data_IF_503799591187
#
_entry.id   IF_503799591187
#
_cell.length_a   1.000
_cell.length_b   1.000
_cell.length_c   1.000
_cell.angle_alpha   90.00
_cell.angle_beta   90.00
_cell.angle_gamma   90.00
#
_symmetry.space_group_name_H-M   'P 1'
#
loop_
_entity.id
_entity.type
_entity.pdbx_description
1 polymer ?
#
# COMPACT_ATOMS: atom_id res chain seq x y z
N UNK A 1 2.49 -1.96 39.02
CA UNK A 1 0.85 -1.31 39.23
C UNK A 1 1.52 0.28 38.55
N UNK A 2 1.58 0.42 37.68
CA UNK A 2 1.53 1.50 36.86
C UNK A 2 1.26 1.74 35.48
N UNK A 3 0.24 2.74 35.24
CA UNK A 3 -0.83 2.85 33.76
C UNK A 3 0.23 3.24 32.98
N UNK A 4 0.15 2.55 31.61
CA UNK A 4 0.81 2.46 30.63
C UNK A 4 0.59 4.42 30.05
N UNK A 5 1.58 4.96 29.78
CA UNK A 5 1.85 6.28 29.73
C UNK A 5 0.90 7.09 28.41
N UNK A 6 0.31 8.28 29.06
CA UNK A 6 -0.06 9.29 27.55
C UNK A 6 0.93 9.70 26.52
N UNK A 7 0.48 9.79 25.09
CA UNK A 7 1.25 9.93 24.12
C UNK A 7 1.34 11.65 24.61
N UNK A 8 2.30 12.06 24.96
CA UNK A 8 2.57 13.91 25.13
C UNK A 8 3.12 13.87 23.52
N UNK A 9 2.05 15.39 23.78
CA UNK A 9 1.77 16.04 22.11
C UNK A 9 2.83 16.49 21.51
N UNK A 10 3.25 16.21 20.15
CA UNK A 10 4.30 16.41 19.33
C UNK A 10 4.83 17.81 19.71
N UNK A 11 5.94 18.47 19.95
CA UNK A 11 6.19 19.77 20.64
C UNK A 11 5.95 20.48 18.90
N UNK A 12 5.41 21.86 19.25
CA UNK A 12 5.65 22.80 17.72
C UNK A 12 6.78 22.67 17.11
N UNK A 13 6.46 22.86 15.77
CA UNK A 13 7.89 23.72 15.15
C UNK A 13 8.09 24.66 15.51
N UNK A 14 9.77 25.21 15.34
CA UNK A 14 10.48 26.04 15.76
C UNK A 14 10.25 27.29 16.15
N UNK A 15 9.85 28.16 16.82
CA UNK A 15 9.90 29.48 16.94
C UNK A 15 9.96 30.82 16.25
N UNK A 16 8.99 30.54 14.97
CA UNK A 16 9.02 31.70 14.41
C UNK A 16 8.54 33.18 14.74
N UNK A 17 9.33 34.37 14.77
CA UNK A 17 9.11 35.43 15.40
C UNK A 17 8.04 35.74 15.87
N UNK A 18 7.09 36.34 17.15
CA UNK A 18 5.83 36.75 17.52
C UNK A 18 5.42 37.90 16.61
N UNK A 19 5.64 38.47 15.67
CA UNK A 19 4.82 39.35 14.87
C UNK A 19 4.43 38.82 13.25
N UNK A 20 4.43 37.07 13.38
CA UNK A 20 4.14 36.12 11.93
C UNK A 20 2.78 35.80 12.59
N UNK A 21 2.91 35.45 13.63
CA UNK A 21 1.48 34.86 14.52
C UNK A 21 0.47 35.66 15.00
N UNK A 22 0.25 37.15 14.29
CA UNK A 22 -0.47 38.01 13.90
C UNK A 22 -2.13 36.74 12.79
N UNK A 23 -3.32 36.95 13.42
CA UNK A 23 -4.63 36.34 12.67
C UNK A 23 -4.87 37.17 11.64
N UNK A 24 -4.27 38.23 11.31
CA UNK A 24 -4.24 39.55 10.53
C UNK A 24 -3.10 39.04 9.43
N UNK A 25 -2.23 38.73 9.49
CA UNK A 25 -1.57 38.51 8.14
C UNK A 25 -1.84 37.78 7.28
N UNK A 26 -1.80 38.31 5.92
CA UNK A 26 -2.34 38.13 4.70
C UNK A 26 -1.58 36.97 4.32
N UNK A 27 -0.68 36.83 4.86
CA UNK A 27 -0.01 35.55 3.98
C UNK A 27 -0.29 34.16 5.00
N UNK A 28 -0.39 34.08 6.08
CA UNK A 28 -0.87 33.23 7.29
C UNK A 28 -1.87 32.73 7.13
N UNK A 29 -3.31 34.13 6.66
CA UNK A 29 -4.65 33.25 6.40
C UNK A 29 -4.79 32.68 5.44
N UNK A 30 -3.72 33.12 3.88
CA UNK A 30 -3.50 32.76 2.69
C UNK A 30 -3.15 30.93 2.95
N UNK A 31 -2.40 30.64 3.89
CA UNK A 31 -1.85 29.64 3.85
C UNK A 31 -2.66 28.66 4.22
N UNK A 32 -3.38 28.60 5.29
CA UNK A 32 -4.60 27.72 6.32
C UNK A 32 -5.45 27.87 5.02
N UNK A 33 -6.19 28.99 4.76
CA UNK A 33 -7.18 28.83 3.74
C UNK A 33 -6.22 27.76 2.39
N UNK A 34 -5.06 27.61 1.84
CA UNK A 34 -4.47 26.71 0.82
C UNK A 34 -4.75 25.32 1.63
N UNK A 35 -4.38 24.94 2.94
CA UNK A 35 -4.66 23.78 3.49
C UNK A 35 -5.53 23.18 3.76
N UNK A 36 -6.64 24.28 4.08
CA UNK A 36 -8.19 23.94 3.99
C UNK A 36 -8.75 23.06 2.69
N UNK A 37 -8.35 23.64 1.49
CA UNK A 37 -8.51 23.31 0.19
C UNK A 37 -7.74 22.05 -0.19
N UNK A 38 -6.44 21.82 -0.16
CA UNK A 38 -5.96 20.61 -0.15
C UNK A 38 -6.62 19.31 0.78
N UNK A 39 -6.59 20.21 2.67
CA UNK A 39 -7.04 18.56 2.90
C UNK A 39 -8.74 18.45 2.53
N UNK A 40 -9.59 19.21 2.02
CA UNK A 40 -11.17 19.37 1.96
C UNK A 40 -10.64 18.31 0.04
N UNK A 41 -9.67 18.45 -0.41
CA UNK A 41 -9.91 17.82 -2.08
C UNK A 41 -9.21 16.66 -1.93
N UNK A 42 -8.12 16.34 -0.63
CA UNK A 42 -7.89 14.70 -0.22
C UNK A 42 -8.74 14.01 0.24
N UNK A 43 -9.63 14.85 1.23
CA UNK A 43 -10.82 13.87 1.82
C UNK A 43 -12.04 12.92 0.46
N UNK A 44 -12.08 13.83 -0.42
CA UNK A 44 -13.26 13.69 -1.43
C UNK A 44 -11.94 12.80 -2.23
N UNK A 45 -11.13 13.04 -2.86
CA UNK A 45 -10.10 11.75 -3.34
C UNK A 45 -9.95 10.93 -2.77
N UNK A 46 -9.43 10.31 -1.53
CA UNK A 46 -9.86 9.12 -0.71
C UNK A 46 -11.02 8.35 -0.82
N UNK A 47 -11.94 9.54 -0.87
CA UNK A 47 -13.50 8.55 -0.73
C UNK A 47 -14.57 8.43 -2.02
N UNK A 48 -13.89 9.27 -2.80
CA UNK A 48 -14.75 9.04 -4.13
C UNK A 48 -13.84 9.06 -5.12
N UNK A 49 -12.84 8.97 -5.12
CA UNK A 49 -12.01 9.04 -6.48
C UNK A 49 -11.81 10.45 -6.68
N UNK A 50 -10.56 10.62 -7.58
CA UNK A 50 -10.30 11.56 -8.19
C UNK A 50 -10.64 11.73 -9.82
N UNK A 51 -11.41 10.86 -10.27
CA UNK A 51 -12.20 10.82 -11.54
C UNK A 51 -13.62 11.46 -11.54
N UNK A 52 -13.93 10.84 -9.62
CA UNK A 52 -15.59 11.82 -9.79
C UNK A 52 -15.25 12.81 -8.97
N UNK A 53 -14.67 13.40 -8.52
CA UNK A 53 -14.24 14.80 -7.93
C UNK A 53 -13.71 15.65 -8.99
N UNK A 54 -14.72 17.26 -8.80
CA UNK A 54 -14.45 17.76 -9.43
C UNK A 54 -14.28 19.50 -8.55
N UNK A 55 -13.72 20.45 -9.00
CA UNK A 55 -12.84 21.73 -8.21
C UNK A 55 -14.60 22.31 -7.70
N UNK A 56 -15.64 22.05 -8.34
CA UNK A 56 -16.80 22.75 -7.76
C UNK A 56 -16.98 22.43 -6.63
N UNK A 57 -17.02 20.52 -6.59
CA UNK A 57 -17.49 19.94 -5.52
C UNK A 57 -16.51 20.13 -3.99
N UNK A 58 -15.31 20.94 -4.29
CA UNK A 58 -14.11 21.07 -3.56
C UNK A 58 -15.05 22.61 -3.02
N UNK A 59 -14.91 22.96 -3.92
CA UNK A 59 -15.56 25.01 -3.25
C UNK A 59 -16.90 25.59 -2.98
N UNK A 60 -17.59 24.24 -3.18
CA UNK A 60 -19.07 23.58 -2.63
C UNK A 60 -18.89 23.67 -1.16
N UNK A 61 -18.03 22.20 -1.15
CA UNK A 61 -17.71 22.04 0.57
C UNK A 61 -17.19 22.88 1.55
N UNK A 62 -16.27 24.19 0.79
CA UNK A 62 -15.60 24.84 1.93
C UNK A 62 -16.44 26.25 1.51
N UNK A 63 -17.42 26.37 1.53
CA UNK A 63 -18.72 27.94 1.04
C UNK A 63 -17.67 28.89 0.02
N UNK A 64 -16.74 28.00 -0.81
CA UNK A 64 -15.92 29.16 -1.78
C UNK A 64 -16.57 28.88 -2.88
N UNK A 65 -16.65 30.27 -3.53
CA UNK A 65 -17.31 30.22 -5.10
C UNK A 65 -15.98 29.44 -5.57
N UNK A 66 -16.24 29.36 -7.31
CA UNK A 66 -15.13 28.17 -8.35
C UNK A 66 -14.24 29.68 -8.17
N UNK A 67 -14.44 31.32 -8.41
CA UNK A 67 -13.65 31.92 -8.77
C UNK A 67 -12.49 32.30 -7.76
N UNK A 68 -12.80 32.17 -6.42
CA UNK A 68 -11.78 31.87 -5.02
C UNK A 68 -11.16 30.79 -5.20
N UNK A 69 -11.68 29.45 -5.29
CA UNK A 69 -10.63 28.46 -5.59
C UNK A 69 -9.90 28.13 -6.32
N UNK A 70 -10.18 29.18 -7.75
CA UNK A 70 -8.94 29.12 -9.13
C UNK A 70 -7.88 30.11 -8.30
N UNK A 71 -8.04 30.79 -7.46
CA UNK A 71 -6.78 31.75 -6.90
C UNK A 71 -5.80 30.91 -5.93
N UNK A 72 -6.19 29.24 -5.53
CA UNK A 72 -5.43 28.61 -5.03
C UNK A 72 -4.82 27.37 -5.87
N UNK A 73 -5.59 27.04 -6.96
CA UNK A 73 -5.52 25.82 -7.42
C UNK A 73 -5.67 26.44 -9.18
N UNK A 74 -4.69 26.13 -10.21
CA UNK A 74 -4.84 26.57 -11.81
C UNK A 74 -5.97 25.41 -12.33
N UNK A 75 -5.75 24.09 -12.43
CA UNK A 75 -6.39 22.79 -12.77
C UNK A 75 -6.67 21.48 -11.28
N UNK A 76 -7.82 20.86 -11.93
CA UNK A 76 -7.79 19.66 -11.08
C UNK A 76 -6.52 18.93 -11.25
N UNK A 77 -6.15 18.77 -12.64
CA UNK A 77 -4.45 18.32 -12.07
C UNK A 77 -3.55 18.57 -11.30
N UNK A 78 -3.68 20.07 -10.94
CA UNK A 78 -2.33 21.12 -10.41
C UNK A 78 -2.93 20.71 -8.78
N UNK A 79 -4.70 20.28 -8.54
CA UNK A 79 -4.95 20.28 -7.67
C UNK A 79 -4.61 18.58 -7.11
N UNK A 80 -4.61 17.17 -7.50
CA UNK A 80 -4.38 16.38 -7.33
C UNK A 80 -2.86 16.21 -7.15
N UNK A 81 -1.81 17.14 -8.36
CA UNK A 81 -0.28 17.25 -7.58
C UNK A 81 0.30 17.78 -6.18
N UNK A 82 -0.73 18.98 -6.05
CA UNK A 82 -0.43 19.72 -4.86
C UNK A 82 -1.01 18.82 -3.69
N UNK A 83 -2.07 18.00 -3.72
CA UNK A 83 -2.52 17.31 -2.49
C UNK A 83 -1.10 15.77 -2.21
N UNK A 84 -1.09 15.87 -2.96
CA UNK A 84 0.61 14.15 -2.85
C UNK A 84 1.32 15.20 -2.65
N UNK A 85 1.71 16.24 -3.34
CA UNK A 85 3.24 16.83 -2.10
C UNK A 85 3.07 17.19 -1.25
N UNK A 86 1.62 17.75 -0.73
CA UNK A 86 1.16 17.67 0.71
C UNK A 86 1.37 16.65 1.41
N UNK A 87 1.28 15.18 0.73
CA UNK A 87 1.24 14.30 1.52
C UNK A 87 3.12 13.55 1.65
N UNK A 88 4.02 13.94 0.53
CA UNK A 88 5.51 13.93 0.60
C UNK A 88 6.20 14.73 1.69
N UNK A 89 5.41 15.85 1.27
CA UNK A 89 6.64 16.70 2.52
C UNK A 89 5.96 16.69 3.68
N UNK A 90 4.46 16.21 4.36
CA UNK A 90 4.19 16.07 5.51
C UNK A 90 5.10 14.39 6.28
N UNK A 91 5.11 13.29 4.87
CA UNK A 91 6.35 12.48 5.32
C UNK A 91 7.84 13.03 5.81
N UNK A 92 8.49 13.57 5.18
CA UNK A 92 9.34 14.24 4.97
C UNK A 92 9.69 14.94 6.29
N UNK A 93 8.74 15.39 6.55
CA UNK A 93 8.06 16.30 8.21
C UNK A 93 8.31 15.58 9.31
N UNK A 94 7.53 14.46 8.97
CA UNK A 94 7.48 13.31 10.24
C UNK A 94 8.95 12.58 10.08
N UNK A 95 9.78 12.03 9.41
CA UNK A 95 11.16 11.78 9.41
C UNK A 95 11.89 12.76 9.79
N UNK A 96 12.06 13.95 9.74
CA UNK A 96 12.49 14.93 10.29
C UNK A 96 12.39 15.02 11.58
N UNK A 97 11.27 14.81 12.07
CA UNK A 97 11.22 15.12 13.56
C UNK A 97 11.40 13.79 14.42
N UNK A 98 11.55 12.13 13.69
CA UNK A 98 11.52 11.19 14.24
C UNK A 98 13.03 11.29 14.54
N UNK A 99 13.95 11.43 13.42
CA UNK A 99 15.56 11.70 13.76
C UNK A 99 15.95 13.12 14.71
N UNK A 100 14.56 13.71 14.94
CA UNK A 100 15.58 14.86 16.09
C UNK A 100 15.51 14.38 17.25
N UNK A 101 14.28 13.46 17.38
CA UNK A 101 13.84 12.62 18.81
C UNK A 101 14.50 11.73 19.52
N UNK A 102 14.81 10.80 18.64
CA UNK A 102 15.18 9.64 18.42
C UNK A 102 16.95 9.25 18.14
N UNK A 103 17.48 9.21 19.16
CA UNK A 103 19.35 8.66 18.64
C UNK A 103 19.36 7.31 18.02
N UNK A 104 18.34 6.42 18.28
CA UNK A 104 18.57 4.97 17.48
C UNK A 104 17.84 4.90 16.39
N UNK A 105 18.46 4.05 15.69
CA UNK A 105 18.04 4.64 14.23
C UNK A 105 16.72 3.47 13.66
N UNK A 106 16.38 2.36 14.76
CA UNK A 106 15.17 1.46 14.86
C UNK A 106 14.15 2.41 15.42
N UNK A 107 14.34 2.94 16.62
CA UNK A 107 13.32 4.20 16.97
C UNK A 107 12.59 5.34 16.14
N UNK A 108 13.78 5.77 15.55
CA UNK A 108 13.30 6.63 14.71
C UNK A 108 12.53 6.05 13.35
N UNK A 109 12.82 4.84 12.95
CA UNK A 109 12.15 4.30 11.86
C UNK A 109 10.20 3.98 12.98
N UNK A 110 10.38 3.19 13.37
CA UNK A 110 9.50 3.37 14.16
C UNK A 110 8.18 4.28 14.67
N UNK A 111 9.11 5.49 14.94
CA UNK A 111 8.14 6.00 15.48
C UNK A 111 8.05 7.08 14.10
N UNK A 112 8.79 7.43 12.62
CA UNK A 112 8.32 7.71 11.26
C UNK A 112 6.53 6.95 10.96
N UNK A 113 6.81 5.64 10.96
CA UNK A 113 5.85 5.02 10.74
C UNK A 113 4.45 5.02 11.68
N UNK A 114 4.64 4.97 12.66
CA UNK A 114 3.75 5.34 13.88
C UNK A 114 3.04 6.80 13.89
N UNK A 115 3.96 7.67 13.17
CA UNK A 115 3.64 9.01 12.98
C UNK A 115 2.54 9.09 11.52
N UNK A 116 2.82 8.02 10.49
CA UNK A 116 1.73 7.90 9.51
C UNK A 116 0.46 7.34 9.33
N UNK A 117 0.46 6.17 10.53
CA UNK A 117 -0.33 6.16 11.18
C UNK A 117 -1.54 7.30 12.38
N UNK A 118 -0.52 7.47 12.55
CA UNK A 118 -1.51 8.64 13.58
C UNK A 118 -1.66 9.94 13.27
N UNK A 119 -1.21 10.45 11.88
CA UNK A 119 -1.74 11.55 10.73
C UNK A 119 -3.23 10.83 10.16
N UNK A 120 -3.50 9.55 9.84
CA UNK A 120 -4.70 8.83 9.47
C UNK A 120 -5.46 9.32 10.43
N UNK A 121 -5.72 8.94 11.21
CA UNK A 121 -6.51 8.64 12.88
C UNK A 121 -6.75 9.98 12.91
N UNK A 122 -5.70 11.05 13.23
CA UNK A 122 -6.58 12.37 13.52
C UNK A 122 -7.34 13.26 12.64
N UNK A 123 -7.26 12.66 11.23
CA UNK A 123 -7.77 13.48 10.29
C UNK A 123 -9.32 12.67 11.03
N UNK A 124 -9.77 11.45 10.72
CA UNK A 124 -10.70 10.83 11.25
C UNK A 124 -11.26 11.33 12.51
N UNK A 125 -10.38 11.40 13.45
CA UNK A 125 -11.05 12.10 13.99
C UNK A 125 -11.86 13.62 14.60
N UNK A 126 -11.15 13.92 12.93
CA UNK A 126 -11.93 15.54 12.97
C UNK A 126 -10.57 16.59 13.36
N UNK A 127 -9.51 16.17 13.90
CA UNK A 127 -8.80 16.92 14.91
C UNK A 127 -6.89 17.32 13.86
N UNK A 128 -7.32 16.78 13.03
CA UNK A 128 -6.51 16.79 11.81
C UNK A 128 -6.36 17.25 10.30
N UNK A 129 -5.86 17.60 9.36
CA UNK A 129 -6.24 17.63 8.13
C UNK A 129 -6.09 16.46 7.41
N UNK A 130 -7.07 16.00 5.89
CA UNK A 130 -6.62 15.12 5.32
C UNK A 130 -5.40 14.69 4.37
N UNK A 131 -4.84 13.70 3.97
CA UNK A 131 -4.27 13.89 3.18
C UNK A 131 -3.76 12.61 2.00
N UNK A 132 -3.94 13.08 0.72
CA UNK A 132 -3.82 12.48 -0.37
C UNK A 132 -3.50 11.26 -0.59
N UNK A 133 -4.35 9.89 -0.38
CA UNK A 133 -3.35 9.17 -1.04
C UNK A 133 -2.99 9.07 -2.66
N UNK A 134 -1.45 8.44 -2.99
CA UNK A 134 -0.89 8.73 -4.11
C UNK A 134 -1.57 7.65 -5.31
N UNK A 135 -2.53 7.19 -5.62
CA UNK A 135 -3.43 5.99 -6.33
C UNK A 135 -3.29 6.62 -7.66
N UNK A 136 -3.14 7.62 -8.05
CA UNK A 136 -2.79 8.24 -9.72
C UNK A 136 -1.88 8.93 -9.78
N UNK A 137 -0.70 8.51 -9.48
CA UNK A 137 0.67 9.60 -9.61
C UNK A 137 1.17 9.11 -11.00
N UNK A 138 1.07 7.76 -11.95
CA UNK A 138 1.35 7.88 -13.36
C UNK A 138 0.11 8.91 -14.02
N UNK A 139 -1.02 9.29 -13.86
CA UNK A 139 -2.23 9.97 -14.66
C UNK A 139 -1.61 11.49 -15.18
N UNK A 140 -0.34 11.81 -13.83
CA UNK A 140 0.52 13.34 -14.21
C UNK A 140 0.71 13.77 -15.07
N UNK A 141 0.50 14.76 -15.20
CA UNK A 141 1.69 15.30 -16.66
C UNK A 141 3.17 15.19 -15.91
N UNK A 142 4.11 14.79 -17.08
CA UNK A 142 5.19 14.52 -16.78
C UNK A 142 5.96 15.35 -15.77
N UNK A 143 6.03 16.46 -15.70
CA UNK A 143 7.08 16.99 -14.89
C UNK A 143 6.41 17.24 -13.41
N UNK A 144 5.21 16.71 -13.05
CA UNK A 144 4.63 16.94 -11.44
C UNK A 144 4.65 15.41 -11.26
N UNK A 145 4.46 14.51 -12.08
CA UNK A 145 4.76 13.28 -11.71
C UNK A 145 6.57 13.16 -11.62
N UNK A 146 7.39 13.51 -12.09
CA UNK A 146 9.09 13.12 -12.05
C UNK A 146 9.27 14.15 -10.70
N UNK A 147 8.59 15.03 -10.41
CA UNK A 147 8.78 16.06 -8.66
C UNK A 147 8.36 15.13 -7.86
N UNK A 148 7.49 14.48 -7.87
CA UNK A 148 6.39 13.35 -6.20
C UNK A 148 7.58 12.76 -6.63
N UNK A 149 8.40 11.76 -7.73
CA UNK A 149 8.76 10.57 -7.54
C UNK A 149 10.06 10.82 -7.40
N UNK A 150 11.03 11.84 -7.57
CA UNK A 150 12.54 12.54 -6.94
C UNK A 150 11.70 13.00 -5.54
N UNK A 151 10.97 13.13 -5.23
CA UNK A 151 11.17 13.83 -3.57
C UNK A 151 10.59 12.20 -2.75
N UNK A 152 10.08 11.22 -3.03
CA UNK A 152 9.61 10.25 -2.67
C UNK A 152 10.69 9.20 -2.75
N UNK A 153 11.53 9.30 -3.92
CA UNK A 153 12.78 8.38 -3.80
C UNK A 153 13.92 9.19 -2.69
N UNK A 154 14.19 10.17 -2.26
CA UNK A 154 14.60 11.03 -1.33
C UNK A 154 14.11 10.58 -0.17
N UNK A 155 13.08 10.53 -0.03
CA UNK A 155 12.50 9.76 1.43
C UNK A 155 13.07 8.17 1.64
N UNK A 156 12.53 7.33 0.53
CA UNK A 156 13.38 6.12 0.77
C UNK A 156 15.01 6.29 0.61
N UNK A 157 15.70 6.78 0.36
CA UNK A 157 17.16 6.92 0.45
C UNK A 157 17.43 7.40 1.98
N UNK A 158 16.57 8.23 2.67
CA UNK A 158 16.74 8.62 4.46
C UNK A 158 16.65 6.98 5.09
N UNK A 159 15.35 6.48 4.85
CA UNK A 159 14.91 5.43 5.56
C UNK A 159 15.51 4.15 5.23
N UNK A 160 16.22 3.87 3.76
CA UNK A 160 17.64 2.78 3.63
C UNK A 160 19.13 3.45 4.64
N UNK A 161 18.92 4.16 4.51
CA UNK A 161 19.98 5.03 5.39
C UNK A 161 20.12 4.83 6.79
N UNK A 162 18.80 4.91 7.27
CA UNK A 162 18.49 4.74 8.56
C UNK A 162 19.03 3.29 8.86
N UNK A 163 17.89 2.28 8.08
CA UNK A 163 18.38 0.93 8.02
C UNK A 163 19.67 0.38 7.92
N UNK A 164 20.55 0.96 7.29
CA UNK A 164 22.17 0.52 7.15
C UNK A 164 22.65 0.64 8.35
N UNK A 165 22.41 2.54 9.12
CA UNK A 165 23.19 3.06 10.10
C UNK A 165 22.85 1.57 11.69
N UNK A 166 21.56 1.66 11.75
CA UNK A 166 20.66 0.27 12.45
C UNK A 166 21.35 -1.29 12.45
N UNK A 167 21.67 -1.57 11.03
CA UNK A 167 22.21 -2.52 10.53
C UNK A 167 23.85 -2.54 11.20
N UNK A 168 24.56 -1.35 11.06
CA UNK A 168 25.89 -1.32 11.59
C UNK A 168 26.81 -0.84 12.66
N UNK A 169 25.04 -0.71 13.57
CA UNK A 169 25.24 -0.08 15.24
C UNK A 169 24.93 -1.97 15.57
N UNK A 170 24.50 -2.80 14.91
CA UNK A 170 23.49 -3.99 15.64
C UNK A 170 22.49 -3.85 16.36
N UNK A 171 21.76 -2.93 16.35
CA UNK A 171 20.22 -2.84 17.05
C UNK A 171 19.29 -3.59 15.76
N UNK A 172 19.70 -3.43 14.18
CA UNK A 172 19.13 -4.08 13.15
C UNK A 172 19.75 -5.41 12.67
N UNK A 173 19.01 -6.51 12.54
CA UNK A 173 19.58 -7.55 11.55
C UNK A 173 19.87 -7.27 10.85
N UNK A 174 20.85 -8.18 10.37
CA UNK A 174 21.35 -8.36 9.19
C UNK A 174 20.48 -8.78 8.30
N UNK A 175 20.26 -7.94 7.13
CA UNK A 175 18.60 -7.66 6.17
C UNK A 175 19.11 -6.94 4.55
N UNK A 176 18.17 -7.22 4.17
CA UNK A 176 18.51 -6.66 2.23
C UNK A 176 17.41 -4.97 2.85
N UNK A 177 18.32 -3.88 3.06
CA UNK A 177 17.21 -2.64 3.46
C UNK A 177 16.34 -2.09 2.32
N UNK A 178 16.63 -2.01 1.43
CA UNK A 178 15.55 -1.83 0.11
C UNK A 178 14.48 -2.66 0.17
N UNK A 179 14.39 -4.03 0.07
CA UNK A 179 13.63 -5.27 -0.05
C UNK A 179 12.44 -4.71 1.16
N UNK A 180 13.54 -4.50 2.37
CA UNK A 180 12.64 -4.21 3.61
C UNK A 180 12.32 -3.03 3.74
N UNK A 181 12.65 -2.35 3.20
CA UNK A 181 11.94 -0.89 3.60
C UNK A 181 10.54 -0.91 2.75
N UNK A 182 10.67 -0.82 1.36
CA UNK A 182 9.54 -1.39 0.27
C UNK A 182 8.30 -2.15 0.94
N UNK A 183 8.65 -2.97 1.60
CA UNK A 183 7.94 -4.36 2.55
C UNK A 183 6.84 -3.81 3.65
N UNK A 184 7.68 -3.03 4.46
CA UNK A 184 7.27 -1.75 5.44
C UNK A 184 6.35 -0.59 4.71
N UNK A 185 7.03 0.18 3.74
CA UNK A 185 6.02 1.07 3.38
C UNK A 185 4.81 0.80 2.46
N UNK A 186 4.76 -0.48 1.95
CA UNK A 186 3.96 -1.18 1.31
C UNK A 186 2.72 -1.68 2.11
N UNK A 187 3.32 -2.15 3.54
CA UNK A 187 1.94 -2.31 4.60
C UNK A 187 1.48 -1.25 4.69
N UNK A 188 2.06 -0.01 4.77
CA UNK A 188 0.83 1.26 5.04
C UNK A 188 0.07 2.07 4.04
N UNK A 189 0.71 1.90 2.80
CA UNK A 189 0.29 2.37 1.66
C UNK A 189 -1.36 2.81 1.42
N UNK A 190 -2.55 1.22 1.36
CA UNK A 190 -3.66 1.01 2.00
C UNK A 190 -4.37 1.79 3.17
N UNK A 191 -3.12 2.33 4.11
CA UNK A 191 -3.98 2.68 5.78
C UNK A 191 -5.16 3.36 5.29
N UNK A 192 -5.35 4.23 4.40
CA UNK A 192 -6.25 5.69 4.52
C UNK A 192 -7.19 4.95 4.54
N UNK A 193 -7.35 3.57 3.72
CA UNK A 193 -8.91 2.90 3.38
C UNK A 193 -9.17 1.87 4.74
N UNK A 194 -8.47 1.01 4.90
CA UNK A 194 -8.81 -0.08 5.89
C UNK A 194 -8.73 0.73 7.39
N UNK A 195 -8.16 2.22 8.03
CA UNK A 195 -8.30 2.89 8.90
C UNK A 195 -9.54 3.37 8.86
N UNK A 196 -10.51 3.80 7.65
CA UNK A 196 -11.36 4.61 7.64
C UNK A 196 -12.48 3.25 7.72
N UNK A 197 -12.38 1.81 7.14
CA UNK A 197 -13.56 1.02 7.18
C UNK A 197 -13.18 0.15 8.78
N UNK A 198 -12.02 0.31 9.37
CA UNK A 198 -12.15 -0.30 10.63
C UNK A 198 -12.56 0.40 11.90
N UNK A 199 -13.08 -0.26 12.80
CA UNK A 199 -13.72 -0.14 14.02
C UNK A 199 -12.64 1.09 14.70
N UNK A 200 -13.43 1.77 15.71
CA UNK A 200 -12.65 3.37 16.13
C UNK A 200 -12.08 2.29 17.49
N UNK A 201 -12.77 1.50 17.95
CA UNK A 201 -11.75 1.24 19.02
C UNK A 201 -10.28 0.01 18.77
N UNK A 202 -10.29 -0.67 17.53
CA UNK A 202 -9.49 -1.46 17.00
C UNK A 202 -8.14 -0.59 16.39
N UNK A 203 -9.19 0.57 15.48
CA UNK A 203 -7.72 1.11 15.09
C UNK A 203 -7.22 2.05 15.81
N UNK A 204 -7.38 2.54 17.11
CA UNK A 204 -6.80 3.34 17.95
C UNK A 204 -5.11 2.58 18.38
N UNK A 205 -5.66 0.92 18.43
CA UNK A 205 -4.51 -0.22 18.86
C UNK A 205 -3.01 -0.41 17.54
N UNK A 206 -3.44 0.03 16.77
CA UNK A 206 -2.65 -0.10 15.16
C UNK A 206 -1.49 0.01 15.61
N UNK A 207 -0.99 2.02 15.93
CA UNK A 207 -0.02 2.55 15.89
C UNK A 207 1.10 0.97 16.87
N UNK A 208 0.05 0.85 18.14
CA UNK A 208 0.70 -0.26 18.92
C UNK A 208 1.13 -1.80 18.02
N UNK A 209 0.42 -2.19 17.30
CA UNK A 209 0.53 -3.56 16.80
C UNK A 209 1.65 -3.21 15.58
N UNK A 210 1.90 -2.00 14.92
CA UNK A 210 2.73 -1.99 13.74
C UNK A 210 3.80 -1.74 15.05
N UNK A 211 4.10 -1.08 15.79
CA UNK A 211 4.95 -1.11 16.66
C UNK A 211 6.27 -2.56 17.10
N UNK A 212 5.30 -3.02 17.52
CA UNK A 212 5.25 -3.90 18.29
C UNK A 212 5.74 -5.48 17.11
N UNK A 213 5.06 -5.54 15.87
CA UNK A 213 4.98 -6.19 14.72
C UNK A 213 6.81 -5.75 13.95
N UNK A 214 7.10 -4.81 13.81
CA UNK A 214 8.30 -4.42 13.36
C UNK A 214 9.39 -4.34 14.33
N UNK A 215 9.42 -4.07 15.36
CA UNK A 215 10.65 -4.07 16.45
C UNK A 215 10.69 -5.28 16.26
N UNK A 216 10.28 -6.26 16.51
CA UNK A 216 10.08 -7.69 16.63
C UNK A 216 11.17 -8.40 15.37
N UNK A 217 10.44 -7.70 14.16
CA UNK A 217 10.88 -8.09 12.82
C UNK A 217 12.41 -7.84 12.92
N UNK A 218 12.29 -6.69 12.98
CA UNK A 218 13.81 -6.02 12.65
C UNK A 218 15.15 -6.50 14.06
N UNK A 219 14.32 -6.17 15.61
CA UNK A 219 15.89 -6.50 16.13
C UNK A 219 16.90 -7.66 15.61
N UNK A 220 18.03 -7.62 16.43
CA UNK A 220 18.86 -8.46 16.42
C UNK A 220 18.77 -9.30 17.26
N UNK A 221 18.08 -10.22 17.28
CA UNK A 221 18.09 -11.00 18.51
C UNK A 221 18.48 -12.20 17.93
N UNK A 222 19.82 -13.07 19.02
CA UNK A 222 20.21 -14.31 18.94
C UNK A 222 19.57 -15.43 18.67
N UNK A 223 19.14 -15.81 17.51
CA UNK A 223 18.20 -16.83 16.72
C UNK A 223 18.17 -16.92 14.94
N UNK A 224 19.52 -17.78 14.39
CA UNK A 224 19.27 -18.28 13.11
C UNK A 224 18.18 -18.94 12.81
N UNK A 225 16.72 -18.53 12.38
CA UNK A 225 16.29 -19.22 12.01
C UNK A 225 16.08 -19.45 10.34
N UNK A 226 17.10 -20.73 10.30
CA UNK A 226 16.71 -21.43 8.57
C UNK A 226 15.39 -21.58 8.38
N UNK A 227 14.91 -20.79 7.62
CA UNK A 227 13.31 -21.23 7.24
C UNK A 227 13.85 -22.34 5.98
N UNK A 228 13.14 -23.52 6.53
CA UNK A 228 13.83 -24.66 5.16
C UNK A 228 12.28 -24.66 4.10
N UNK A 229 13.12 -25.55 3.33
CA UNK A 229 12.83 -25.62 1.79
C UNK A 229 11.23 -25.51 2.42
N UNK A 230 9.73 -24.22 1.46
CA UNK A 230 9.07 -24.51 1.61
C UNK A 230 8.21 -25.34 0.70
N UNK A 231 6.72 -25.74 0.99
CA UNK A 231 6.54 -27.02 0.05
C UNK A 231 6.39 -25.80 -1.13
N UNK A 232 6.59 -26.74 -2.62
CA UNK A 232 6.08 -25.84 -3.84
C UNK A 232 4.53 -26.37 -4.24
N UNK A 233 4.12 -25.09 -4.15
CA UNK A 233 2.45 -25.38 -4.68
C UNK A 233 2.85 -25.53 -6.43
N UNK A 234 2.29 -26.65 -6.83
CA UNK A 234 1.86 -27.22 -8.32
C UNK A 234 0.65 -26.77 -8.43
N UNK A 235 0.17 -25.43 -8.58
CA UNK A 235 -1.25 -24.83 -8.74
C UNK A 235 -1.35 -24.53 -10.25
N UNK A 236 0.01 -24.40 -10.88
CA UNK A 236 0.42 -23.33 -11.84
C UNK A 236 0.74 -24.60 -13.58
N UNK A 237 0.77 -26.16 -12.91
CA UNK A 237 1.12 -26.72 -13.93
C UNK A 237 0.39 -27.82 -14.29
N UNK A 238 -0.89 -27.43 -14.69
CA UNK A 238 -1.94 -27.61 -15.75
C UNK A 238 -1.30 -28.58 -16.58
N UNK A 239 -0.53 -28.93 -16.88
CA UNK A 239 -0.15 -29.88 -18.72
C UNK A 239 -1.60 -29.07 -19.45
N UNK A 240 -1.61 -28.59 -19.96
CA UNK A 240 -2.62 -28.26 -21.03
C UNK A 240 -2.49 -28.24 -22.38
N UNK A 241 -3.24 -29.25 -23.11
CA UNK A 241 -3.24 -29.12 -23.96
C UNK A 241 -3.22 -28.27 -25.30
N UNK A 242 -2.57 -28.03 -25.51
CA UNK A 242 -2.34 -27.00 -26.50
C UNK A 242 -3.13 -26.79 -27.53
N UNK A 243 -3.92 -28.09 -28.49
CA UNK A 243 -4.33 -27.90 -29.40
C UNK A 243 -5.93 -28.35 -29.30
N UNK A 244 -5.96 -28.22 -27.45
CA UNK A 244 -7.56 -28.00 -27.44
C UNK A 244 -8.02 -26.75 -27.46
N UNK A 245 -9.09 -26.44 -28.50
CA UNK A 245 -9.98 -25.32 -28.71
C UNK A 245 -10.09 -24.40 -27.97
N UNK A 246 -10.93 -25.04 -27.00
CA UNK A 246 -11.14 -24.07 -25.47
C UNK A 246 -9.83 -23.47 -24.84
N UNK A 247 -8.85 -24.48 -24.05
CA UNK A 247 -7.96 -24.15 -23.91
C UNK A 247 -7.08 -22.51 -24.64
N UNK A 248 -7.06 -23.46 -25.85
CA UNK A 248 -6.35 -21.85 -26.49
C UNK A 248 -7.09 -20.46 -26.36
N UNK A 249 -8.68 -20.74 -26.44
CA UNK A 249 -9.67 -19.86 -26.24
C UNK A 249 -9.50 -19.31 -24.50
N UNK A 250 -8.83 -19.69 -23.80
CA UNK A 250 -9.21 -19.53 -22.33
C UNK A 250 -7.36 -18.57 -22.12
N UNK A 251 -6.18 -19.26 -22.94
CA UNK A 251 -4.96 -18.17 -23.18
C UNK A 251 -4.90 -16.84 -23.84
N UNK A 252 -5.92 -17.10 -24.61
CA UNK A 252 -6.13 -15.82 -25.21
C UNK A 252 -6.58 -14.76 -24.15
N UNK A 253 -7.76 -15.09 -24.08
CA UNK A 253 -8.41 -14.30 -23.05
C UNK A 253 -7.33 -14.00 -21.92
N UNK A 254 -6.73 -14.80 -21.44
CA UNK A 254 -5.44 -14.42 -20.33
C UNK A 254 -4.50 -13.44 -20.49
N UNK A 255 -4.04 -13.44 -21.59
CA UNK A 255 -3.49 -12.36 -22.46
C UNK A 255 -4.22 -11.06 -22.60
N UNK A 256 -5.24 -10.87 -23.00
CA UNK A 256 -5.61 -9.79 -23.11
C UNK A 256 -6.08 -9.33 -21.14
N UNK A 257 -6.23 -10.20 -20.26
CA UNK A 257 -5.87 -9.70 -18.73
C UNK A 257 -5.19 -9.28 -18.39
N UNK A 258 -3.98 -9.77 -18.81
CA UNK A 258 -2.74 -9.82 -18.41
C UNK A 258 -2.37 -8.11 -18.81
N UNK A 259 -2.20 -7.88 -20.31
CA UNK A 259 -2.05 -7.12 -20.67
C UNK A 259 -2.72 -6.30 -20.39
N UNK A 260 -4.00 -5.82 -19.87
CA UNK A 260 -4.57 -5.11 -19.38
C UNK A 260 -4.11 -4.73 -18.07
N UNK A 261 -4.36 -6.09 -17.18
CA UNK A 261 -3.81 -5.56 -16.07
C UNK A 261 -2.39 -4.49 -15.92
N UNK A 262 -1.53 -5.12 -16.63
CA UNK A 262 0.26 -4.04 -17.09
C UNK A 262 -0.19 -2.58 -16.85
N UNK A 263 -1.26 -3.00 -18.32
CA UNK A 263 -1.33 -0.88 -18.54
C UNK A 263 -2.27 -0.32 -17.33
N UNK A 264 -3.22 -1.21 -16.73
CA UNK A 264 -3.59 -0.38 -15.54
C UNK A 264 -2.81 0.20 -14.09
N UNK A 265 -1.81 -0.83 -14.06
CA UNK A 265 -0.93 -0.96 -13.04
C UNK A 265 -0.12 0.28 -13.13
N UNK A 266 0.58 0.55 -14.38
CA UNK A 266 1.18 1.23 -14.97
C UNK A 266 1.23 2.42 -15.06
N UNK A 267 -0.10 2.71 -15.98
CA UNK A 267 -0.19 4.37 -16.13
C UNK A 267 -2.01 4.64 -15.47
N UNK A 268 -2.23 3.75 -14.50
CA UNK A 268 -3.57 4.31 -14.04
C UNK A 268 -4.58 3.96 -14.90
N UNK A 269 -5.93 3.71 -14.41
CA UNK A 269 -7.05 3.96 -15.06
C UNK A 269 -7.69 4.86 -16.28
N UNK A 270 -7.36 6.02 -15.76
CA UNK A 270 -7.39 7.41 -16.21
C UNK A 270 -6.63 7.41 -17.80
N UNK A 271 -5.06 7.08 -17.66
CA UNK A 271 -4.36 7.15 -18.57
C UNK A 271 -3.88 5.97 -19.58
N UNK A 272 -4.36 4.52 -19.02
CA UNK A 272 -4.88 3.69 -19.83
C UNK A 272 -6.07 3.81 -21.32
N UNK A 273 -5.08 3.35 -22.39
CA UNK A 273 -6.18 2.99 -24.09
C UNK A 273 -6.30 1.94 -24.17
N UNK A 274 -7.25 1.57 -24.72
CA UNK A 274 -8.03 0.15 -25.18
C UNK A 274 -7.31 -0.15 -26.51
N UNK A 275 -7.34 0.66 -27.36
CA UNK A 275 -6.44 0.67 -28.76
C UNK A 275 -4.84 0.64 -28.25
N UNK A 276 -4.73 1.25 -27.30
CA UNK A 276 -2.71 0.73 -27.04
C UNK A 276 -2.64 -0.90 -26.51
N UNK A 277 -3.36 -1.41 -25.77
CA UNK A 277 -3.44 -2.43 -25.41
C UNK A 277 -3.64 -3.70 -26.77
N UNK A 278 -4.29 -2.91 -27.24
CA UNK A 278 -5.02 -3.96 -28.67
C UNK A 278 -3.36 -3.72 -29.36
N UNK A 279 -2.65 -3.11 -29.66
CA UNK A 279 -1.55 -2.65 -30.67
C UNK A 279 -0.35 -3.26 -29.71
N UNK A 280 -0.67 -3.56 -28.09
CA UNK A 280 0.72 -4.39 -27.56
C UNK A 280 0.37 -5.94 -27.59
N UNK A 281 -1.13 -6.22 -27.62
CA UNK A 281 -1.10 -7.54 -28.38
C UNK A 281 -1.10 -8.10 -29.42
N UNK A 282 -0.69 -6.72 -30.34
CA UNK A 282 -1.11 -7.18 -32.07
C UNK A 282 -2.01 -7.64 -32.48
N UNK A 283 -3.14 -7.23 -32.29
CA UNK A 283 -5.09 -8.01 -32.33
C UNK A 283 -5.41 -6.54 -32.86
N UNK A 284 -6.41 -7.04 -33.94
CA UNK A 284 -7.08 -5.96 -34.11
C UNK A 284 -7.92 -5.42 -33.41
N UNK A 285 -8.59 -4.14 -33.63
CA UNK A 285 -9.26 -3.30 -32.70
C UNK A 285 -10.70 -3.89 -32.16
N UNK A 286 -11.11 -4.04 -33.59
CA UNK A 286 -12.53 -4.98 -33.78
C UNK A 286 -12.74 -6.53 -33.02
N UNK A 287 -11.26 -6.69 -33.23
CA UNK A 287 -11.03 -7.98 -32.16
C UNK A 287 -11.27 -7.85 -30.69
N UNK A 288 -10.18 -6.83 -30.78
CA UNK A 288 -10.37 -6.37 -29.20
C UNK A 288 -11.63 -6.02 -28.46
N UNK A 289 -12.43 -5.33 -29.37
CA UNK A 289 -13.80 -4.55 -28.21
C UNK A 289 -14.73 -5.97 -28.74
N UNK A 290 -14.70 -7.14 -29.29
CA UNK A 290 -15.48 -7.90 -29.24
C UNK A 290 -15.31 -8.53 -28.33
N UNK A 291 -14.31 -8.75 -27.35
CA UNK A 291 -14.51 -8.64 -25.34
C UNK A 291 -14.48 -8.09 -24.78
N UNK A 292 -14.24 -6.77 -24.89
CA UNK A 292 -14.39 -5.76 -23.80
C UNK A 292 -15.26 -4.81 -24.69
N UNK A 293 -16.33 -4.50 -24.09
CA UNK A 293 -17.31 -3.06 -24.36
C UNK A 293 -16.31 -1.68 -24.22
N UNK A 294 -16.17 -1.38 -22.96
CA UNK A 294 -14.85 -0.39 -22.61
C UNK A 294 -14.23 -0.74 -21.73
N UNK A 295 -13.76 0.59 -21.02
CA UNK A 295 -12.66 0.13 -19.73
C UNK A 295 -12.82 -0.33 -18.66
N UNK A 296 -14.29 -0.13 -18.28
CA UNK A 296 -14.83 -0.78 -16.90
C UNK A 296 -14.91 -2.07 -17.05
N UNK A 297 -15.69 -2.41 -18.37
CA UNK A 297 -15.14 -3.92 -18.51
C UNK A 297 -14.32 -4.76 -18.15
N UNK A 298 -13.24 -4.03 -18.82
CA UNK A 298 -11.84 -4.99 -19.10
C UNK A 298 -11.28 -4.63 -17.72
N UNK A 299 -11.23 -3.95 -17.01
CA UNK A 299 -10.77 -3.47 -15.52
C UNK A 299 -11.72 -4.71 -14.48
N UNK A 300 -13.40 -4.84 -14.81
CA UNK A 300 -13.90 -5.40 -14.10
C UNK A 300 -13.28 -6.93 -14.07
N UNK A 301 -13.23 -7.40 -15.75
CA UNK A 301 -12.65 -8.63 -15.41
C UNK A 301 -11.22 -8.74 -15.36
N UNK A 302 -10.26 -7.97 -15.27
CA UNK A 302 -8.69 -8.11 -15.08
C UNK A 302 -8.89 -7.93 -13.45
N UNK A 303 -9.87 -7.85 -12.34
CA UNK A 303 -10.30 -7.90 -11.13
C UNK A 303 -10.90 -9.13 -10.91
N UNK A 304 -11.81 -9.62 -11.36
CA UNK A 304 -12.56 -10.42 -11.23
C UNK A 304 -11.10 -12.07 -11.65
N UNK A 305 -10.42 -12.05 -12.56
CA UNK A 305 -9.37 -12.89 -13.31
C UNK A 305 -8.32 -12.79 -12.40
N UNK A 306 -7.92 -11.54 -11.21
CA UNK A 306 -7.13 -11.99 -9.93
C UNK A 306 -7.60 -12.25 -8.96
N UNK A 307 -8.34 -12.44 -8.20
CA UNK A 307 -9.27 -12.76 -7.48
C UNK A 307 -9.31 -14.28 -7.44
N UNK A 308 -9.78 -14.47 -9.22
CA UNK A 308 -9.65 -16.13 -9.25
C UNK A 308 -8.15 -16.97 -9.44
N UNK A 309 -7.05 -15.89 -9.07
CA UNK A 309 -5.84 -16.53 -8.70
C UNK A 309 -5.55 -16.70 -7.57
N UNK A 310 -6.16 -15.50 -6.41
CA UNK A 310 -5.99 -15.54 -5.30
C UNK A 310 -6.84 -16.25 -4.53
N UNK A 311 -7.83 -16.90 -4.65
CA UNK A 311 -8.85 -17.81 -4.20
C UNK A 311 -8.34 -19.21 -4.67
N UNK A 312 -7.91 -19.46 -5.89
CA UNK A 312 -7.11 -20.98 -6.18
C UNK A 312 -6.05 -20.99 -5.05
N UNK A 313 -5.01 -19.77 -4.87
CA UNK A 313 -4.08 -19.86 -4.32
C UNK A 313 -4.09 -20.11 -2.38
N UNK A 314 -5.32 -19.62 -2.32
CA UNK A 314 -5.99 -19.96 -0.60
C UNK A 314 -6.58 -21.61 -0.66
N UNK A 315 -7.16 -21.36 -1.89
CA UNK A 315 -7.94 -23.26 -1.64
C UNK A 315 -6.63 -24.37 -1.74
N UNK A 316 -5.61 -24.16 -2.37
CA UNK A 316 -4.40 -24.80 -2.98
C UNK A 316 -3.86 -25.53 -0.77
N UNK A 317 -3.44 -23.85 -0.58
CA UNK A 317 -2.50 -23.57 0.36
C UNK A 317 -3.01 -24.49 2.06
N UNK A 318 -4.84 -24.21 1.86
CA UNK A 318 -5.30 -24.36 2.65
C UNK A 318 -6.02 -26.78 2.56
N UNK A 319 -5.14 -27.03 1.55
CA UNK A 319 -5.52 -28.57 1.51
C UNK A 319 -3.89 -28.93 1.68
N UNK A 320 -3.01 -28.36 2.53
CA UNK A 320 -1.42 -28.39 2.38
C UNK A 320 -1.87 -29.26 4.06
N UNK A 321 -0.92 -30.17 4.03
CA UNK A 321 -0.84 -30.70 5.58
C UNK A 321 0.16 -30.34 6.51
N UNK A 322 -0.03 -29.05 6.24
CA UNK A 322 1.24 -28.06 7.18
C UNK A 322 0.77 -27.01 8.01
N UNK A 323 1.79 -27.02 8.93
CA UNK A 323 1.46 -25.86 10.32
C UNK A 323 0.86 -24.56 9.65
N UNK A 324 -0.34 -24.06 9.99
CA UNK A 324 -0.73 -22.47 9.97
C UNK A 324 0.20 -21.71 9.34
N UNK A 325 1.19 -21.33 10.51
CA UNK A 325 2.40 -20.11 10.14
C UNK A 325 3.16 -20.89 8.91
N UNK A 326 3.65 -22.06 8.50
CA UNK A 326 3.95 -22.61 6.92
C UNK A 326 2.93 -22.54 5.93
N UNK A 327 1.14 -22.34 6.44
CA UNK A 327 0.66 -21.85 5.02
C UNK A 327 0.56 -20.58 5.01
N UNK A 328 0.24 -19.90 5.79
CA UNK A 328 0.34 -18.18 5.94
C UNK A 328 1.69 -17.92 4.84
N UNK A 329 2.98 -18.28 4.91
CA UNK A 329 4.41 -18.36 4.65
C UNK A 329 4.06 -18.50 2.71
N UNK A 330 4.22 -19.55 2.78
CA UNK A 330 3.34 -20.07 1.65
C UNK A 330 2.52 -19.83 0.84
N UNK A 331 1.55 -18.77 1.01
CA UNK A 331 0.54 -17.99 0.60
C UNK A 331 1.06 -16.56 0.02
N UNK A 332 1.93 -15.91 1.31
CA UNK A 332 2.96 -15.04 1.09
C UNK A 332 3.57 -14.92 -0.01
N UNK A 333 4.71 -16.24 -0.59
CA UNK A 333 5.58 -16.30 -1.08
C UNK A 333 4.98 -16.64 -2.53
N UNK A 334 3.70 -17.07 -2.74
CA UNK A 334 3.45 -17.80 -4.11
C UNK A 334 2.29 -16.40 -4.41
N UNK A 335 1.97 -15.81 -3.90
CA UNK A 335 1.26 -14.44 -4.05
C UNK A 335 2.30 -13.74 -4.45
N UNK A 336 3.13 -13.48 -4.28
CA UNK A 336 4.80 -12.31 -4.51
C UNK A 336 5.16 -12.67 -5.93
N UNK A 337 5.39 -14.47 -5.81
CA UNK A 337 5.58 -15.01 -7.33
C UNK A 337 4.45 -14.67 -8.28
N UNK A 338 3.53 -14.91 -8.19
CA UNK A 338 2.38 -14.63 -9.24
C UNK A 338 2.53 -13.11 -9.74
N UNK A 339 2.83 -12.32 -8.69
CA UNK A 339 3.07 -10.60 -8.61
C UNK A 339 4.53 -9.95 -10.17
N UNK A 340 5.53 -11.14 -9.52
CA UNK A 340 6.51 -10.42 -10.40
C UNK A 340 7.12 -11.75 -11.14
N UNK A 341 6.38 -12.20 -11.62
CA UNK A 341 6.50 -13.80 -13.06
C UNK A 341 5.80 -13.64 -13.87
N UNK A 342 5.84 -13.93 -15.19
CA UNK A 342 5.31 -14.10 -15.93
C UNK A 342 3.44 -14.49 -15.85
N UNK A 343 3.71 -14.95 -14.93
CA UNK A 343 1.99 -15.26 -14.38
C UNK A 343 1.52 -14.29 -13.86
N UNK A 344 1.49 -13.13 -13.75
CA UNK A 344 1.00 -11.85 -13.23
C UNK A 344 1.70 -9.98 -14.15
N UNK A 345 1.13 -9.19 -13.93
CA UNK A 345 1.07 -9.28 -12.16
C UNK A 345 -0.47 -8.92 -12.13
N UNK A 346 -0.86 -9.19 -10.95
CA UNK A 346 -2.51 -8.66 -10.34
C UNK A 346 -2.46 -7.44 -10.63
N UNK A 347 -4.09 -7.12 -10.50
CA UNK A 347 -4.53 -5.84 -10.68
C UNK A 347 -4.01 -5.17 -8.96
N UNK A 348 -3.60 -4.05 -9.06
CA UNK A 348 -3.77 -3.31 -8.13
C UNK A 348 -4.85 -2.54 -7.31
N UNK A 349 -5.27 -2.44 -6.46
CA UNK A 349 -6.59 -2.20 -5.47
C UNK A 349 -6.86 -0.95 -6.11
N UNK A 350 -5.74 -0.06 -6.31
CA UNK A 350 -5.84 1.22 -6.76
C UNK A 350 -7.02 1.73 -7.49
N UNK A 351 -6.97 0.67 -8.33
CA UNK A 351 -8.04 1.41 -9.65
C UNK A 351 -9.38 1.05 -9.14
N UNK A 352 -9.47 0.12 -7.98
CA UNK A 352 -11.13 -0.20 -7.42
C UNK A 352 -11.78 0.94 -7.09
N UNK A 353 -11.42 2.40 -6.95
CA UNK A 353 -12.00 2.99 -7.45
C UNK A 353 -12.81 3.51 -8.43
N UNK A 354 -12.03 3.47 -9.55
CA UNK A 354 -12.42 3.38 -10.43
C UNK A 354 -14.07 2.61 -11.45
N UNK A 355 -14.17 2.18 -10.35
CA UNK A 355 -15.42 1.51 -10.85
C UNK A 355 -16.41 1.28 -10.38
N UNK A 356 -17.98 1.34 -11.00
CA UNK A 356 -19.37 0.93 -10.71
C UNK A 356 -19.57 0.84 -8.85
N UNK A 357 -20.04 0.93 -8.07
CA UNK A 357 -20.43 1.16 -6.52
C UNK A 357 -20.74 -0.27 -6.38
N UNK A 358 -22.16 -0.85 -7.32
CA UNK A 358 -22.14 -2.31 -6.97
C UNK A 358 -21.12 -3.23 -7.52
N UNK A 359 -20.26 -2.81 -8.85
CA UNK A 359 -19.05 -3.66 -9.20
C UNK A 359 -18.35 -3.88 -7.80
N UNK A 360 -17.93 -2.43 -7.58
CA UNK A 360 -17.01 -2.74 -6.48
C UNK A 360 -16.91 -3.52 -4.66
N UNK A 361 -18.09 -3.36 -4.78
CA UNK A 361 -18.84 -3.68 -3.70
C UNK A 361 -18.73 -5.36 -3.58
N UNK A 362 -19.15 -6.19 -4.73
CA UNK A 362 -18.93 -7.09 -5.07
C UNK A 362 -17.63 -8.25 -4.75
N UNK A 363 -16.51 -7.07 -5.58
CA UNK A 363 -15.01 -7.36 -5.99
C UNK A 363 -14.58 -7.44 -4.18
N UNK A 364 -15.11 -6.32 -3.45
CA UNK A 364 -14.58 -5.96 -1.97
C UNK A 364 -14.96 -7.19 -1.37
N UNK A 365 -16.33 -7.68 -1.59
CA UNK A 365 -16.39 -9.16 -0.66
C UNK A 365 -15.78 -10.10 -1.19
N UNK A 366 -15.14 -10.25 -2.31
CA UNK A 366 -14.62 -11.50 -2.63
C UNK A 366 -12.82 -11.19 -2.07
N UNK A 367 -12.61 -10.07 -2.56
CA UNK A 367 -11.21 -9.51 -1.31
C UNK A 367 -11.40 -9.90 -0.04
N UNK A 368 -12.70 -9.47 0.79
CA UNK A 368 -12.65 -9.68 2.20
C UNK A 368 -12.81 -11.31 2.26
N UNK A 369 -13.12 -12.38 1.64
CA UNK A 369 -13.07 -13.77 1.97
C UNK A 369 -11.68 -14.40 1.59
N UNK A 370 -10.99 -13.11 0.69
CA UNK A 370 -9.09 -13.86 0.30
C UNK A 370 -8.65 -13.50 1.99
N UNK A 371 -9.01 -12.16 2.51
CA UNK A 371 -8.23 -11.18 3.34
C UNK A 371 -8.49 -12.15 4.84
N UNK A 372 -9.98 -12.80 5.03
CA UNK A 372 -10.29 -13.40 6.53
C UNK A 372 -9.30 -15.36 6.16
N UNK A 373 -9.36 -16.15 5.00
CA UNK A 373 -8.59 -17.23 4.76
C UNK A 373 -7.45 -17.06 5.67
N UNK A 374 -6.61 -15.56 5.33
CA UNK A 374 -5.13 -15.23 5.72
C UNK A 374 -5.14 -14.87 7.41
N UNK A 375 -5.79 -14.29 7.93
CA UNK A 375 -6.17 -14.05 8.93
C UNK A 375 -6.63 -15.31 10.03
N UNK A 376 -7.40 -16.00 9.19
CA UNK A 376 -7.39 -18.11 9.80
C UNK A 376 -6.21 -18.11 9.98
N UNK A 377 -5.16 -18.48 9.06
CA UNK A 377 -4.14 -18.87 9.20
C UNK A 377 -2.98 -18.39 10.66
N UNK A 378 -3.27 -16.50 10.52
CA UNK A 378 -2.21 -16.19 11.67
C UNK A 378 -3.14 -16.75 13.10
N UNK A 379 -4.58 -16.53 12.96
CA UNK A 379 -5.35 -16.81 14.65
C UNK A 379 -4.71 -18.31 15.09
N UNK A 380 -4.93 -19.00 13.90
CA UNK A 380 -4.42 -20.19 14.21
C UNK A 380 -3.15 -20.78 14.91
N UNK A 381 -2.14 -20.06 14.06
CA UNK A 381 -0.72 -20.16 14.33
C UNK A 381 -0.52 -19.25 15.36
N UNK A 382 -1.34 -18.62 16.09
CA UNK A 382 -1.56 -18.22 17.64
C UNK A 382 -2.22 -18.91 18.55
N UNK A 383 -3.17 -19.67 18.01
CA UNK A 383 -3.61 -20.67 18.72
C UNK A 383 -3.11 -21.79 19.62
N UNK A 384 -2.28 -22.33 18.07
CA UNK A 384 -1.44 -23.23 18.43
C UNK A 384 0.18 -22.84 18.76
N UNK A 385 -0.11 -21.58 19.54
CA UNK A 385 1.68 -20.88 19.97
C UNK A 385 2.51 -21.33 18.67
N UNK A 386 2.24 -21.02 17.69
CA UNK A 386 3.38 -20.67 16.49
C UNK A 386 3.69 -19.35 16.43
N UNK A 387 3.02 -18.51 16.64
CA UNK A 387 3.20 -17.01 16.70
C UNK A 387 2.57 -16.29 18.15
N UNK A 388 3.57 -15.18 18.22
CA UNK A 388 3.11 -14.36 19.52
C UNK A 388 1.84 -13.56 19.33
N UNK A 389 0.68 -13.72 20.43
CA UNK A 389 -0.29 -13.00 20.59
C UNK A 389 -0.39 -11.64 20.07
N UNK A 390 -0.97 -11.55 19.44
CA UNK A 390 -1.17 -10.18 18.21
C UNK A 390 -2.39 -10.10 17.81
N UNK A 391 -3.04 -9.00 17.58
CA UNK A 391 -4.14 -8.55 16.94
C UNK A 391 -4.12 -9.01 15.54
N UNK A 392 -4.58 -10.51 15.40
CA UNK A 392 -4.75 -11.13 13.41
C UNK A 392 -5.18 -9.68 12.36
N UNK A 393 -6.13 -9.57 12.63
CA UNK A 393 -6.89 -8.17 11.91
C UNK A 393 -6.15 -7.04 11.43
N UNK A 394 -5.24 -6.49 12.31
CA UNK A 394 -4.35 -5.26 12.17
C UNK A 394 -3.30 -6.12 10.83
N UNK A 395 -2.49 -7.30 11.68
CA UNK A 395 -1.49 -7.89 11.29
C UNK A 395 -2.02 -8.09 9.67
N UNK A 396 -3.10 -8.57 9.30
CA UNK A 396 -3.56 -9.41 7.91
C UNK A 396 -3.69 -7.66 6.86
N UNK A 397 -4.27 -6.61 7.76
CA UNK A 397 -3.83 -5.65 6.94
C UNK A 397 -2.72 -5.02 6.41
N UNK A 398 -1.93 -4.87 7.29
CA UNK A 398 -0.51 -4.77 6.69
C UNK A 398 0.05 -5.44 5.98
N UNK A 399 -0.16 -6.68 6.39
CA UNK A 399 0.62 -7.80 5.30
C UNK A 399 0.58 -7.58 3.43
N UNK A 400 -1.62 -7.28 3.63
CA UNK A 400 -1.82 -7.11 2.62
C UNK A 400 -1.56 -6.09 1.93
N UNK A 401 -1.24 -5.59 2.72
CA UNK A 401 -0.68 -3.77 1.95
C UNK A 401 0.64 -4.21 1.40
N UNK A 402 1.38 -4.77 2.03
CA UNK A 402 2.90 -5.10 1.35
C UNK A 402 2.85 -6.46 0.04
N UNK A 403 1.91 -7.03 0.23
CA UNK A 403 1.51 -8.02 -0.74
C UNK A 403 0.72 -6.83 -2.06
N UNK A 404 0.17 -6.17 -1.77
CA UNK A 404 0.11 -5.17 -2.79
C UNK A 404 0.76 -4.34 -3.84
N UNK A 405 2.10 -4.12 -2.53
CA UNK A 405 2.50 -3.30 -3.55
C UNK A 405 4.12 -4.12 -3.58
N UNK A 406 4.27 -5.23 -3.47
CA UNK A 406 4.95 -6.33 -4.11
C UNK A 406 5.32 -6.18 -5.26
N UNK A 407 4.85 -5.96 -6.58
CA UNK A 407 4.55 -6.19 -7.76
C UNK A 407 5.31 -4.59 -8.04
N UNK A 408 5.87 -3.54 -7.30
CA UNK A 408 6.39 -2.58 -7.96
C UNK A 408 8.07 -2.32 -7.14
N UNK A 409 8.52 -3.52 -6.75
CA UNK A 409 9.24 -4.30 -6.22
C UNK A 409 10.49 -3.92 -7.19
N UNK A 410 10.15 -4.71 -8.34
CA UNK A 410 11.37 -4.60 -9.74
C UNK A 410 11.59 -3.03 -10.10
N UNK A 411 10.66 -1.86 -9.71
CA UNK A 411 11.11 -0.73 -9.96
C UNK A 411 12.31 0.14 -8.79
N UNK A 412 12.78 -0.81 -8.45
CA UNK A 412 13.96 -0.71 -6.97
C UNK A 412 14.78 -1.08 -7.07
N UNK A 413 14.63 -2.37 -7.21
CA UNK A 413 15.62 -3.50 -7.02
C UNK A 413 15.61 -4.77 -8.12
N UNK A 414 16.37 -4.73 -8.52
CA UNK A 414 16.01 -6.45 -9.62
C UNK A 414 16.14 -7.55 -8.79
N UNK A 415 15.15 -8.01 -9.93
CA UNK A 415 15.03 -9.81 -8.90
C UNK A 415 15.32 -10.57 -9.80
N UNK A 416 16.62 -10.68 -9.06
CA UNK A 416 17.30 -12.32 -9.80
C UNK A 416 17.02 -13.50 -9.37
N UNK A 417 16.44 -13.53 -8.05
CA UNK A 417 15.40 -15.03 -7.71
C UNK A 417 14.15 -14.79 -7.57
N UNK A 418 12.80 -14.76 -7.81
CA UNK A 418 11.61 -14.54 -7.16
C UNK A 418 11.36 -14.83 -6.29
N UNK A 419 11.78 -16.79 -5.84
CA UNK A 419 12.13 -16.57 -4.10
C UNK A 419 12.71 -16.38 -3.34
N UNK A 420 13.80 -16.23 -3.41
CA UNK A 420 14.73 -14.93 -2.68
C UNK A 420 14.05 -13.81 -2.42
N UNK A 421 13.79 -13.19 -3.09
CA UNK A 421 13.40 -11.85 -2.91
C UNK A 421 11.95 -11.95 -2.25
N UNK A 422 11.24 -12.71 -2.69
CA UNK A 422 9.82 -13.36 -1.78
C UNK A 422 10.28 -13.54 -0.06
N UNK A 423 11.14 -14.27 0.43
CA UNK A 423 11.53 -14.62 0.88
C UNK A 423 11.78 -13.48 2.30
N UNK A 424 12.77 -12.71 1.49
CA UNK A 424 13.69 -11.30 2.57
C UNK A 424 12.71 -10.39 2.30
N UNK A 425 11.30 -10.30 1.57
CA UNK A 425 10.63 -8.96 1.45
C UNK A 425 9.64 -9.50 2.39
N UNK A 426 8.94 -10.52 3.12
CA UNK A 426 7.94 -10.98 4.25
C UNK A 426 8.91 -11.33 5.08
N UNK A 427 9.83 -11.52 5.21
CA UNK A 427 10.85 -11.93 6.02
C UNK A 427 10.57 -10.87 7.48
N UNK A 428 10.84 -9.41 7.51
CA UNK A 428 10.33 -8.68 8.69
C UNK A 428 8.85 -9.05 9.63
N UNK A 429 7.91 -9.36 8.40
CA UNK A 429 6.76 -10.10 9.53
C UNK A 429 6.94 -11.00 9.99
N UNK A 430 7.15 -11.95 9.14
CA UNK A 430 7.16 -13.61 10.15
C UNK A 430 8.65 -13.41 11.16
N UNK A 431 9.30 -12.72 11.24
CA UNK A 431 10.32 -12.62 12.31
C UNK A 431 9.39 -12.06 13.60
N UNK A 432 8.90 -10.92 13.07
CA UNK A 432 7.63 -10.12 13.94
C UNK A 432 7.11 -11.03 14.64
N UNK A 433 6.44 -12.03 14.23
CA UNK A 433 5.31 -12.58 14.11
C UNK A 433 5.80 -13.74 15.16
N UNK A 434 7.14 -14.32 14.99
CA UNK A 434 7.55 -15.76 15.49
C UNK A 434 8.03 -15.44 17.12
N UNK A 435 7.29 -16.48 18.06
CA UNK A 435 7.66 -16.47 19.23
C UNK A 435 9.30 -16.65 19.69
N UNK A 436 9.20 -15.24 20.18
CA UNK A 436 10.83 -14.94 20.69
C UNK A 436 10.86 -16.07 21.69
N UNK A 437 11.77 -17.32 21.71
CA UNK A 437 12.45 -17.90 22.87
C UNK A 437 12.87 -17.11 23.66
N UNK A 438 12.17 -16.70 24.85
CA UNK A 438 12.72 -16.50 26.29
C UNK A 438 13.53 -17.16 26.36
N UNK A 439 15.10 -16.69 26.38
CA UNK A 439 16.22 -16.86 26.76
C UNK A 439 16.19 -17.80 28.37
#
# INVERSE_FOLDING_TARGET
>A
MALPGQIDPIPPVEQLSTDQRSPFSRGLQRETKRAAVLSCAAKLFNTKGARSTTLADVASRLGLTKTSLYYYVATKEDLIYQCYEANVRRAHAQLDAAEQFNAAPLECLLHFLEGQIATTLRSLDGEGDFYAAPLEVASLATKHRQALEEEYRRLLRRLIDLMNQGMAQGDIKPCNPVVTIRAILGALDWSFYWLYEMPREEASSVSGVLRDLFSHGLLNTTGTSQIGDLPSLDVLAAEEDAFDRDTQNRLKQEAFLKAGTRCFNQKGFSGTSLDEIAETLQVSKGAFYYHFANKEALLTQCFDYSLDQLERVMASVASLDEPPFIQLEVACRHIFSLQNSDQGPLVHFNAITSLPPAVRQRLLERVGAVHGTLEGFIEDAIQENQFRPVPAGIVIQLLTGALNAAMDLEEWQSIESIEHSASDYFSVFFHGLKLTHSL
#
